data_IF_829455198081
#
_entry.id   IF_829455198081
#
_cell.length_a   1.000
_cell.length_b   1.000
_cell.length_c   1.000
_cell.angle_alpha   90.00
_cell.angle_beta   90.00
_cell.angle_gamma   90.00
#
_symmetry.space_group_name_H-M   'P 1'
#
loop_
_entity.id
_entity.type
_entity.pdbx_description
1 polymer ?
#
# COMPACT_ATOMS: atom_id res chain seq x y z
N UNK A 1 -19.27 15.43 1.07
CA UNK A 1 -17.88 14.94 1.62
C UNK A 1 -17.26 15.75 0.26
N UNK A 2 -16.55 16.70 0.65
CA UNK A 2 -15.24 17.52 -0.73
C UNK A 2 -14.89 16.16 -1.48
N UNK A 3 -14.85 16.05 -2.94
CA UNK A 3 -14.19 15.62 -3.71
C UNK A 3 -12.82 15.03 -3.56
N UNK A 4 -12.12 16.00 -2.86
CA UNK A 4 -10.70 15.80 -2.52
C UNK A 4 -10.53 14.45 -1.71
N UNK A 5 -11.61 14.06 -0.55
CA UNK A 5 -11.62 13.08 0.02
C UNK A 5 -11.84 11.45 -0.27
N UNK A 6 -12.21 11.37 -1.64
CA UNK A 6 -12.48 10.20 -2.00
C UNK A 6 -11.08 10.10 -2.91
N UNK A 7 -10.01 11.28 -3.31
CA UNK A 7 -8.97 10.91 -3.64
C UNK A 7 -8.38 10.92 -2.52
N UNK A 8 -8.11 11.20 -1.70
CA UNK A 8 -7.25 10.85 -0.22
C UNK A 8 -7.74 9.55 0.09
N UNK A 9 -8.99 8.66 -0.03
CA UNK A 9 -9.05 7.12 0.08
C UNK A 9 -8.56 6.38 -0.87
N UNK A 10 -8.39 6.73 -1.86
CA UNK A 10 -7.84 6.37 -3.00
C UNK A 10 -6.37 6.05 -3.09
N UNK A 11 -5.52 7.19 -2.54
CA UNK A 11 -4.44 6.97 -2.36
C UNK A 11 -4.11 6.35 -0.74
N UNK A 12 -4.65 6.52 -0.04
CA UNK A 12 -4.61 5.88 0.96
C UNK A 12 -4.64 4.36 1.17
N UNK A 13 -5.32 4.07 -0.05
CA UNK A 13 -5.77 2.45 0.31
C UNK A 13 -4.84 2.18 -0.43
N UNK A 14 -4.09 2.87 -1.61
CA UNK A 14 -2.90 2.21 -2.37
C UNK A 14 -1.92 2.17 -1.19
N UNK A 15 -1.43 3.49 -0.46
CA UNK A 15 -0.24 3.23 0.62
C UNK A 15 -0.77 2.30 1.17
N UNK A 16 -1.76 1.60 1.93
CA UNK A 16 -2.17 0.28 2.26
C UNK A 16 -1.91 -0.86 1.77
N UNK A 17 -2.40 -1.16 0.75
CA UNK A 17 -1.90 -2.26 -0.19
C UNK A 17 -0.51 -2.22 -0.49
N UNK A 18 0.50 -1.21 -0.77
CA UNK A 18 1.52 -1.53 -1.39
C UNK A 18 2.76 -1.79 0.15
N UNK A 19 2.14 -1.37 1.34
CA UNK A 19 2.52 -2.17 2.42
C UNK A 19 2.49 -3.52 2.76
N UNK A 20 1.13 -4.76 2.33
CA UNK A 20 1.26 -5.65 2.48
C UNK A 20 2.08 -6.51 2.55
N UNK A 21 2.41 -6.52 0.90
CA UNK A 21 3.59 -7.43 0.69
C UNK A 21 5.46 -7.15 1.09
N UNK A 22 5.48 -6.17 1.48
CA UNK A 22 6.18 -5.64 2.29
C UNK A 22 6.47 -6.46 3.40
N UNK A 23 5.09 -5.80 4.20
CA UNK A 23 5.08 -6.42 5.71
C UNK A 23 4.90 -8.12 5.67
N UNK A 24 4.08 -8.81 5.19
CA UNK A 24 4.19 -9.46 4.99
C UNK A 24 5.19 -10.76 4.78
N UNK A 25 5.99 -10.29 4.04
CA UNK A 25 7.37 -11.13 3.85
C UNK A 25 8.41 -10.66 4.62
N UNK A 26 8.25 -9.33 5.17
CA UNK A 26 9.33 -9.42 6.50
C UNK A 26 8.75 -9.67 7.86
N UNK A 27 7.51 -9.95 8.37
CA UNK A 27 7.25 -10.58 9.61
C UNK A 27 7.72 -11.96 8.94
N UNK A 28 7.30 -12.72 8.14
CA UNK A 28 7.55 -13.96 7.61
C UNK A 28 8.92 -14.55 7.56
N UNK A 29 10.19 -13.46 8.12
CA UNK A 29 11.67 -13.80 7.63
C UNK A 29 11.97 -13.78 6.34
N UNK A 30 11.09 -13.37 5.26
CA UNK A 30 11.80 -13.52 4.00
C UNK A 30 12.17 -12.43 3.12
N UNK A 31 13.45 -12.16 2.62
CA UNK A 31 13.49 -11.08 1.55
C UNK A 31 12.71 -10.95 0.96
N UNK A 32 12.52 -9.88 0.61
CA UNK A 32 11.64 -9.05 -0.21
C UNK A 32 11.77 -7.24 -0.91
N UNK A 33 11.90 -7.32 -2.04
CA UNK A 33 12.15 -5.69 -2.20
C UNK A 33 12.05 -4.89 -2.49
N UNK A 34 12.21 -3.38 -1.91
CA UNK A 34 12.36 -2.35 -1.45
C UNK A 34 12.24 -1.37 -2.68
N UNK A 35 11.84 -0.03 -2.70
CA UNK A 35 11.67 0.40 -4.20
C UNK A 35 13.16 1.02 -4.45
N UNK A 36 13.56 1.61 -3.06
CA UNK A 36 15.40 1.80 -3.01
C UNK A 36 16.46 1.12 -3.34
N UNK A 37 16.16 -0.08 -3.47
CA UNK A 37 17.07 -1.26 -3.31
C UNK A 37 17.35 -1.08 -5.38
N UNK A 38 18.73 -1.14 -5.22
CA UNK A 38 19.22 -1.79 -6.79
C UNK A 38 18.49 -2.64 -7.64
N UNK A 39 17.86 -2.65 -8.90
CA UNK A 39 17.42 -3.83 -9.41
C UNK A 39 18.18 -5.20 -9.69
N UNK A 40 17.28 -5.68 -8.39
CA UNK A 40 17.93 -7.04 -8.20
C UNK A 40 18.46 -7.73 -6.94
N UNK A 41 18.20 -6.65 -5.98
CA UNK A 41 18.87 -6.24 -4.69
C UNK A 41 17.80 -6.45 -3.37
N UNK A 42 17.34 -7.50 -2.82
CA UNK A 42 16.21 -7.42 -1.78
C UNK A 42 16.78 -7.24 -0.64
N UNK A 43 16.19 -6.50 -0.06
CA UNK A 43 16.06 -5.84 0.76
C UNK A 43 15.98 -7.10 2.58
N UNK A 44 16.37 -6.77 3.26
CA UNK A 44 16.18 -7.27 4.62
C UNK A 44 15.02 -7.50 5.27
N UNK A 45 14.93 -8.79 6.12
CA UNK A 45 13.42 -9.18 6.61
C UNK A 45 12.88 -7.55 7.25
N UNK A 46 13.57 -7.47 8.30
CA UNK A 46 13.28 -6.15 8.88
C UNK A 46 13.38 -4.51 8.28
N UNK A 47 13.98 -4.55 7.17
CA UNK A 47 14.03 -3.62 6.43
C UNK A 47 12.48 -3.11 5.86
N UNK A 48 11.78 -4.73 5.34
CA UNK A 48 10.48 -4.81 4.44
C UNK A 48 9.38 -4.52 5.65
N UNK A 49 9.78 -5.23 6.74
CA UNK A 49 8.89 -4.75 7.87
C UNK A 49 8.79 -2.96 7.98
N UNK A 50 9.43 -2.24 8.40
CA UNK A 50 9.96 -0.97 8.22
C UNK A 50 9.29 -0.32 7.95
N UNK A 51 9.97 -0.65 6.12
CA UNK A 51 8.65 -0.19 5.19
C UNK A 51 7.44 -0.24 4.84
N UNK A 52 7.19 -1.95 5.27
CA UNK A 52 5.19 -2.10 4.93
C UNK A 52 4.93 -1.17 6.44
N UNK A 53 5.38 -1.10 7.16
CA UNK A 53 4.64 -0.36 8.94
C UNK A 53 4.69 0.76 8.34
N UNK A 54 5.79 1.93 7.29
CA UNK A 54 5.62 3.12 7.09
C UNK A 54 4.49 3.61 6.14
N UNK A 55 4.35 2.00 4.86
CA UNK A 55 3.34 2.53 3.97
C UNK A 55 1.64 2.50 5.25
N UNK A 56 1.60 1.75 5.72
CA UNK A 56 0.55 1.51 7.22
C UNK A 56 0.27 3.09 7.67
N UNK A 57 1.11 3.69 8.16
CA UNK A 57 1.45 4.94 9.00
C UNK A 57 0.89 5.70 8.06
N UNK A 58 1.31 5.64 6.71
CA UNK A 58 0.67 7.03 6.19
C UNK A 58 -0.69 6.61 5.71
N UNK A 59 -0.64 5.53 5.28
CA UNK A 59 -2.81 5.13 5.04
C UNK A 59 -3.23 5.33 6.00
N UNK A 60 -3.04 5.26 7.04
CA UNK A 60 -3.95 5.42 8.70
C UNK A 60 -3.76 7.29 9.32
N UNK A 61 -2.93 7.77 8.52
CA UNK A 61 -2.90 9.30 8.81
C UNK A 61 -3.98 9.93 7.52
N UNK A 62 -4.06 9.14 6.41
CA UNK A 62 -4.92 9.53 5.49
C UNK A 62 -6.10 9.71 5.70
N UNK A 63 -6.31 8.14 5.90
CA UNK A 63 -8.12 7.62 5.99
C UNK A 63 -8.43 8.30 7.48
N UNK A 64 -7.41 9.02 9.16
CA UNK A 64 -7.81 9.98 9.91
C UNK A 64 -8.34 10.70 9.94
N UNK A 65 -7.15 11.64 9.12
CA UNK A 65 -6.78 13.10 9.34
C UNK A 65 -7.06 14.10 7.67
N UNK A 66 -7.09 13.12 7.04
CA UNK A 66 -7.44 14.37 5.18
C UNK A 66 -8.44 13.69 4.80
N UNK A 67 -8.97 12.63 4.80
CA UNK A 67 -10.27 12.29 4.57
C UNK A 67 -10.89 11.21 5.62
N UNK A 68 -11.18 11.59 6.37
CA UNK A 68 -11.97 10.54 7.54
C UNK A 68 -12.72 9.37 6.73
N UNK A 69 -12.63 8.17 6.61
CA UNK A 69 -12.73 7.23 6.33
C UNK A 69 -14.28 7.20 6.82
N UNK A 70 -15.53 7.37 6.42
CA UNK A 70 -16.54 6.50 6.84
C UNK A 70 -17.06 5.40 6.11
N UNK A 71 -17.14 4.58 6.60
CA UNK A 71 -17.40 3.16 6.42
C UNK A 71 -19.12 2.62 6.28
N UNK A 72 -19.34 2.20 4.84
CA UNK A 72 -20.81 2.43 4.77
C UNK A 72 -21.30 3.36 3.95
N UNK A 73 -20.43 4.80 3.26
CA UNK A 73 -20.94 5.63 2.94
C UNK A 73 -20.62 4.86 1.05
N UNK A 74 -21.05 5.05 0.18
CA UNK A 74 -20.83 4.09 -1.17
C UNK A 74 -19.40 4.84 -1.69
N UNK A 75 -19.47 6.49 -1.72
CA UNK A 75 -18.48 6.86 -2.31
C UNK A 75 -16.97 6.26 -1.52
N UNK A 76 -16.62 6.09 -0.40
CA UNK A 76 -15.36 6.17 0.30
C UNK A 76 -15.22 4.85 -0.12
N UNK A 77 -16.68 3.66 -0.13
CA UNK A 77 -16.36 2.19 0.03
C UNK A 77 -15.76 2.52 -1.69
N UNK A 78 -16.21 2.74 -2.49
CA UNK A 78 -16.16 2.72 -3.97
C UNK A 78 -14.06 3.13 -4.39
N UNK A 79 -14.21 4.22 -3.56
CA UNK A 79 -12.57 4.72 -3.78
C UNK A 79 -11.56 3.71 -3.50
N UNK A 80 -11.68 3.08 -2.20
CA UNK A 80 -11.11 2.44 -0.95
C UNK A 80 -10.65 1.27 -1.99
N UNK A 81 -12.03 0.24 -2.07
CA UNK A 81 -11.90 -0.64 -3.33
C UNK A 81 -11.02 -0.21 -4.56
N UNK A 82 -11.37 0.58 -5.44
CA UNK A 82 -10.81 1.08 -6.42
C UNK A 82 -8.79 1.31 -6.03
N UNK A 83 -8.47 2.21 -5.03
CA UNK A 83 -7.49 1.76 -4.66
C UNK A 83 -6.44 0.91 -4.72
N UNK A 84 -7.54 0.02 -3.84
CA UNK A 84 -6.77 -1.19 -3.65
C UNK A 84 -6.49 -2.34 -4.58
N UNK A 85 -7.40 -2.22 -5.30
CA UNK A 85 -7.37 -3.24 -7.01
C UNK A 85 -6.51 -2.87 -7.90
N UNK A 86 -6.54 -1.41 -8.44
CA UNK A 86 -5.54 -1.08 -9.15
C UNK A 86 -4.24 -1.00 -8.61
N UNK A 87 -3.94 -0.62 -7.27
CA UNK A 87 -2.62 -0.98 -6.86
C UNK A 87 -2.08 -2.26 -6.95
N UNK A 88 -2.97 -3.04 -6.05
CA UNK A 88 -2.76 -4.74 -6.08
C UNK A 88 -2.46 -5.39 -7.88
N UNK A 89 -2.89 -5.09 -8.93
CA UNK A 89 -2.38 -5.40 -10.31
C UNK A 89 -1.44 -4.72 -10.26
N UNK A 90 -1.13 -3.44 -10.28
CA UNK A 90 -0.05 -2.78 -10.58
C UNK A 90 1.15 -3.49 -10.22
N UNK A 91 0.98 -3.66 -8.74
CA UNK A 91 1.91 -4.38 -7.75
C UNK A 91 2.41 -5.88 -8.73
N UNK A 92 1.54 -6.39 -8.35
CA UNK A 92 1.53 -7.83 -9.27
C UNK A 92 2.17 -7.42 -10.63
N UNK A 93 1.90 -6.96 -11.12
CA UNK A 93 2.90 -7.08 -12.68
C UNK A 93 4.19 -6.51 -12.60
N UNK A 94 4.40 -5.42 -11.55
CA UNK A 94 6.04 -5.34 -11.26
C UNK A 94 6.83 -6.19 -10.87
N UNK A 95 5.96 -7.05 -9.74
CA UNK A 95 6.70 -8.13 -9.11
C UNK A 95 6.62 -9.09 -9.90
N UNK A 96 6.08 -9.38 -10.44
CA UNK A 96 6.19 -10.58 -12.37
C UNK A 96 7.05 -10.45 -12.76
N UNK A 97 6.90 -9.19 -13.59
CA UNK A 97 8.21 -8.48 -14.74
C UNK A 97 9.69 -8.68 -13.87
N UNK A 98 9.81 -8.58 -12.78
CA UNK A 98 10.99 -8.98 -12.05
C UNK A 98 11.53 -9.98 -11.70
N UNK A 99 10.79 -10.95 -11.34
CA UNK A 99 10.92 -12.85 -11.18
C UNK A 99 11.53 -13.24 -12.08
N UNK A 100 11.12 -12.87 -13.86
CA UNK A 100 11.79 -13.27 -14.30
C UNK A 100 12.89 -13.02 -15.30
#
# INVERSE_FOLDING_TARGET
MPWIAYIAHFIAAAFLTNGVPHFVNGVSGRSFRIPFAPRAKLGSPTANVVWGWANFLIAFLLFANIGPLYIGTPGDTIFVAAGMLVTGIVLARIFENQSR
#
